data_IF_277858329316
#
_entry.id   IF_277858329316
#
_cell.length_a   1.000
_cell.length_b   1.000
_cell.length_c   1.000
_cell.angle_alpha   90.00
_cell.angle_beta   90.00
_cell.angle_gamma   90.00
#
_symmetry.space_group_name_H-M   'P 1'
#
loop_
_entity.id
_entity.type
_entity.pdbx_description
1 polymer ?
#
# COMPACT_ATOMS: atom_id res chain seq x y z
N UNK A 1 7.36 19.84 -6.07
CA UNK A 1 8.76 19.44 -5.42
C UNK A 1 9.17 18.53 -6.06
N UNK A 2 10.66 18.10 -6.34
CA UNK A 2 10.90 16.33 -6.60
C UNK A 2 11.52 16.37 -4.97
N UNK A 3 11.15 14.82 -4.92
CA UNK A 3 11.25 14.82 -3.07
C UNK A 3 12.58 14.03 -3.31
N UNK A 4 13.49 14.42 -2.61
CA UNK A 4 14.95 13.74 -2.26
C UNK A 4 14.62 12.20 -1.67
N UNK A 5 14.90 11.40 -2.23
CA UNK A 5 15.08 10.13 -1.78
C UNK A 5 16.03 10.23 -0.15
N UNK A 6 15.51 9.41 0.63
CA UNK A 6 15.72 9.26 2.18
C UNK A 6 16.52 7.29 1.61
N UNK A 7 17.41 7.22 2.37
CA UNK A 7 18.22 6.09 1.81
C UNK A 7 17.80 5.25 2.87
N UNK A 8 16.90 3.89 2.21
CA UNK A 8 16.64 2.92 3.17
C UNK A 8 14.82 2.64 3.55
N UNK A 9 14.20 4.08 3.07
CA UNK A 9 12.86 3.79 3.26
C UNK A 9 12.38 3.82 1.81
N UNK A 10 11.28 2.58 1.76
CA UNK A 10 10.09 2.67 0.78
C UNK A 10 9.18 3.95 0.72
N UNK A 11 9.33 4.46 -0.59
CA UNK A 11 8.72 5.61 -1.04
C UNK A 11 7.49 5.36 -2.01
N UNK A 12 6.78 6.23 -1.61
CA UNK A 12 5.24 6.26 -2.78
C UNK A 12 5.92 6.92 -4.39
N UNK A 13 5.61 5.92 -4.97
CA UNK A 13 5.92 6.14 -6.20
C UNK A 13 5.21 7.39 -7.08
N UNK A 14 4.15 7.52 -6.93
CA UNK A 14 3.51 8.38 -7.60
C UNK A 14 2.13 8.97 -6.63
N UNK A 15 1.45 10.23 -6.51
CA UNK A 15 0.35 10.97 -5.64
C UNK A 15 -0.31 12.02 -6.24
N UNK A 16 -1.53 11.83 -6.18
CA UNK A 16 -1.93 12.90 -6.42
C UNK A 16 -2.56 13.90 -4.97
N UNK A 17 -2.89 15.06 -5.10
CA UNK A 17 -2.87 15.96 -3.71
C UNK A 17 -4.19 16.74 -4.54
N UNK A 18 -4.64 16.87 -2.95
CA UNK A 18 -5.88 17.62 -4.14
C UNK A 18 -6.28 18.76 -4.59
N UNK A 19 -4.95 19.66 -4.03
CA UNK A 19 -4.61 21.08 -4.65
C UNK A 19 -2.74 21.03 -4.75
N UNK A 20 -2.45 22.25 -5.78
CA UNK A 20 -0.95 21.80 -5.75
C UNK A 20 -0.49 22.71 -3.77
N UNK A 21 -0.70 23.03 -3.10
CA UNK A 21 -0.43 23.77 -1.73
C UNK A 21 -0.57 23.06 -0.14
N UNK A 22 -1.60 21.76 -1.30
CA UNK A 22 -1.96 20.52 -0.23
C UNK A 22 -0.94 19.77 -0.06
N UNK A 23 -0.55 19.17 1.19
CA UNK A 23 -0.14 18.30 1.89
C UNK A 23 -1.00 16.73 1.99
N UNK A 24 -2.12 17.17 1.82
CA UNK A 24 -3.51 15.94 1.84
C UNK A 24 -3.17 15.19 0.51
N UNK A 25 -2.64 13.82 0.32
CA UNK A 25 -2.72 13.05 -0.86
C UNK A 25 -4.35 12.45 -0.82
N UNK A 26 -5.26 12.54 -2.19
CA UNK A 26 -6.49 12.18 -2.32
C UNK A 26 -6.10 10.23 -3.17
N UNK A 27 -4.93 10.16 -4.10
CA UNK A 27 -4.68 9.00 -4.78
C UNK A 27 -3.58 8.22 -4.41
N UNK A 28 -3.09 7.36 -4.16
CA UNK A 28 -1.78 7.12 -3.94
C UNK A 28 -1.56 5.99 -5.33
N UNK A 29 -0.39 6.31 -5.63
CA UNK A 29 -0.41 5.24 -7.03
C UNK A 29 0.89 4.21 -6.89
N UNK A 30 1.01 3.27 -6.73
CA UNK A 30 1.50 2.21 -6.62
C UNK A 30 2.33 1.52 -8.31
N UNK A 31 3.53 1.81 -8.80
CA UNK A 31 3.54 1.24 -10.14
C UNK A 31 4.55 0.55 -10.05
N UNK A 32 4.29 -0.71 -10.83
CA UNK A 32 5.53 -1.79 -11.33
C UNK A 32 5.70 -1.78 -12.85
N UNK A 33 6.84 -2.78 -13.18
CA UNK A 33 7.05 -3.14 -14.29
C UNK A 33 6.35 -3.99 -15.00
N UNK A 34 6.23 -3.29 -15.88
CA UNK A 34 5.11 -4.71 -17.42
C UNK A 34 6.11 -6.17 -17.16
N UNK A 35 4.66 -7.59 -17.03
CA UNK A 35 5.36 -7.95 -16.42
C UNK A 35 6.29 -8.81 -15.13
N UNK A 36 6.23 -7.85 -14.15
CA UNK A 36 6.78 -7.73 -12.89
C UNK A 36 5.99 -9.30 -11.87
N UNK A 37 6.72 -9.92 -11.36
CA UNK A 37 6.23 -11.07 -10.75
C UNK A 37 5.58 -10.10 -9.23
N UNK A 38 6.10 -8.71 -9.11
CA UNK A 38 5.83 -8.34 -7.41
C UNK A 38 4.27 -7.77 -7.72
N UNK A 39 3.66 -7.64 -9.13
CA UNK A 39 2.51 -7.39 -9.51
C UNK A 39 1.18 -7.68 -8.98
N UNK A 40 -0.02 -7.20 -8.81
CA UNK A 40 -0.98 -8.05 -8.63
C UNK A 40 -1.49 -8.37 -9.80
N UNK A 41 -2.47 -10.00 -9.81
CA UNK A 41 -3.50 -9.96 -10.45
C UNK A 41 -4.53 -10.96 -9.93
N UNK A 42 -6.03 -10.78 -11.20
CA UNK A 42 -7.12 -11.67 -10.71
C UNK A 42 -6.46 -12.80 -9.75
N UNK A 43 -5.71 -13.78 -10.49
CA UNK A 43 -5.16 -14.59 -9.76
C UNK A 43 -4.21 -14.51 -8.16
N UNK A 44 -3.60 -14.10 -8.22
CA UNK A 44 -2.20 -13.36 -7.19
C UNK A 44 -2.70 -12.08 -6.62
N UNK A 45 -3.30 -11.92 -5.97
CA UNK A 45 -3.74 -10.35 -5.00
C UNK A 45 -2.67 -10.19 -4.09
N UNK A 46 -2.05 -11.44 -3.56
CA UNK A 46 -1.12 -11.34 -2.55
C UNK A 46 0.15 -10.90 -3.32
N UNK A 47 0.49 -9.75 -3.10
CA UNK A 47 1.73 -9.11 -4.28
C UNK A 47 2.50 -8.34 -3.42
N UNK A 48 3.91 -8.23 -3.51
CA UNK A 48 4.78 -7.11 -2.85
C UNK A 48 3.93 -5.44 -2.84
N UNK A 49 3.59 -5.53 -4.38
CA UNK A 49 2.93 -4.29 -4.38
C UNK A 49 1.88 -3.53 -3.85
N UNK A 50 0.87 -4.98 -3.25
CA UNK A 50 -0.11 -4.79 -2.35
C UNK A 50 0.62 -5.06 -0.87
N UNK A 51 1.74 -5.33 -0.72
CA UNK A 51 2.66 -4.66 0.46
C UNK A 51 2.36 -3.58 0.91
N UNK A 52 3.69 -3.40 -0.47
CA UNK A 52 3.92 -1.62 -0.51
C UNK A 52 2.62 -0.54 -0.40
N UNK A 53 1.52 -0.77 -0.94
CA UNK A 53 0.44 -0.10 -0.70
C UNK A 53 -0.51 0.12 1.32
N UNK A 54 -0.09 -1.06 0.98
CA UNK A 54 -0.52 -1.50 2.94
C UNK A 54 0.51 -0.32 3.98
N UNK A 55 1.63 -0.64 3.65
CA UNK A 55 2.48 0.27 4.41
C UNK A 55 2.07 1.24 4.35
N UNK A 56 2.04 1.97 2.85
CA UNK A 56 2.00 3.38 2.57
C UNK A 56 0.57 3.76 3.18
N UNK A 57 -0.59 3.09 2.89
CA UNK A 57 -1.39 3.42 3.83
C UNK A 57 -1.61 3.50 5.23
N UNK A 58 -0.86 3.01 5.66
CA UNK A 58 -0.78 3.20 7.55
C UNK A 58 -0.13 4.26 7.34
N UNK A 59 0.76 4.76 6.89
CA UNK A 59 1.83 5.88 7.18
C UNK A 59 1.25 7.13 6.71
N UNK A 60 0.22 6.98 5.30
CA UNK A 60 -0.48 7.78 5.69
C UNK A 60 -1.93 8.12 6.44
N UNK A 61 -2.38 7.54 7.06
CA UNK A 61 -3.16 7.34 7.70
C UNK A 61 -3.02 7.87 9.38
N UNK A 62 -1.62 7.88 9.44
CA UNK A 62 -1.12 8.51 10.83
C UNK A 62 -1.36 9.87 10.71
N UNK A 63 -1.64 10.70 9.44
CA UNK A 63 -1.25 12.17 9.16
C UNK A 63 -2.49 12.70 9.02
N UNK A 64 -3.52 11.90 8.17
CA UNK A 64 -4.45 12.57 7.00
C UNK A 64 -5.52 11.35 6.69
N UNK A 65 -6.80 11.98 6.54
CA UNK A 65 -7.87 11.24 6.70
C UNK A 65 -8.59 11.11 4.99
N UNK A 66 -7.82 12.13 4.11
CA UNK A 66 -8.01 12.71 3.20
C UNK A 66 -7.92 11.61 1.42
N UNK A 67 -6.94 10.19 1.33
CA UNK A 67 -6.57 9.50 0.94
C UNK A 67 -7.73 8.63 0.29
N UNK A 68 -8.30 8.71 -0.85
CA UNK A 68 -9.55 8.23 -1.55
C UNK A 68 -9.63 7.06 -2.32
N UNK A 69 -8.20 7.24 -3.16
CA UNK A 69 -8.04 6.00 -3.38
C UNK A 69 -6.80 5.48 -3.49
N UNK A 70 -6.42 4.21 -3.79
CA UNK A 70 -4.70 3.25 -4.16
C UNK A 70 -5.09 2.74 -5.37
N UNK A 71 -4.46 3.50 -6.28
CA UNK A 71 -4.01 2.36 -7.80
C UNK A 71 -3.04 1.71 -7.66
N UNK A 72 -3.19 0.68 -7.92
CA UNK A 72 -1.45 -0.20 -8.54
C UNK A 72 -1.22 -0.18 -9.68
N UNK A 73 -0.97 -0.40 -10.57
CA UNK A 73 -0.97 -0.29 -11.96
C UNK A 73 1.02 -1.00 -12.44
N UNK A 74 0.85 -1.51 -14.33
CA UNK A 74 1.54 -1.71 -14.87
C UNK A 74 2.13 -1.34 -16.13
N UNK A 75 1.05 -0.14 -15.76
CA UNK A 75 1.15 0.96 -16.81
C UNK A 75 0.14 0.55 -18.46
N UNK A 76 -0.52 -0.50 -17.77
CA UNK A 76 -1.24 -1.62 -19.17
C UNK A 76 -2.56 -1.71 -18.10
N UNK A 77 -2.25 -2.16 -16.93
CA UNK A 77 -3.17 -3.04 -16.19
C UNK A 77 -3.39 -1.68 -15.16
N UNK A 78 -4.76 -1.69 -14.51
CA UNK A 78 -4.68 -0.51 -13.40
C UNK A 78 -5.43 -1.31 -12.53
N UNK A 79 -5.35 -1.89 -11.19
CA UNK A 79 -6.36 -2.20 -10.12
C UNK A 79 -6.51 -1.00 -9.14
N UNK A 80 -8.17 -0.94 -9.43
CA UNK A 80 -8.08 0.95 -8.42
C UNK A 80 -9.09 0.25 -7.07
N UNK A 81 -8.48 0.40 -6.11
CA UNK A 81 -9.06 0.41 -5.03
C UNK A 81 -9.65 1.76 -4.32
N UNK A 82 -11.09 1.73 -3.48
CA UNK A 82 -11.59 2.76 -2.84
C UNK A 82 -10.97 2.67 -1.51
N UNK A 83 -10.90 3.14 -0.34
CA UNK A 83 -10.29 3.53 0.33
C UNK A 83 -10.50 3.00 1.72
N UNK A 84 -12.08 2.78 1.20
CA UNK A 84 -12.71 2.47 2.37
C UNK A 84 -12.47 0.72 2.67
N UNK A 85 -12.10 -0.32 1.41
CA UNK A 85 -11.68 -1.29 0.94
C UNK A 85 -10.08 -1.66 1.70
N UNK A 86 -9.48 -0.65 2.36
CA UNK A 86 -8.00 -0.70 2.84
C UNK A 86 -8.58 -0.63 4.37
N UNK A 87 -9.73 0.66 4.82
CA UNK A 87 -10.37 0.52 5.95
C UNK A 87 -10.55 -0.53 6.25
N UNK A 88 -11.30 -0.75 6.29
CA UNK A 88 -12.05 -2.70 6.61
C UNK A 88 -10.76 -3.62 6.66
N UNK A 89 -10.76 -4.17 5.54
CA UNK A 89 -9.38 -5.14 5.27
C UNK A 89 -8.23 -5.20 6.46
N UNK A 90 -7.74 -3.78 6.44
CA UNK A 90 -5.90 -3.55 6.78
C UNK A 90 -6.36 -2.77 8.37
N UNK A 91 -6.95 -1.77 8.58
CA UNK A 91 -6.65 -0.67 9.01
C UNK A 91 -7.60 -1.29 10.63
N UNK A 92 -8.62 -1.39 10.36
CA UNK A 92 -9.55 -2.26 11.96
C UNK A 92 -8.89 -3.50 12.06
N UNK A 93 -8.21 -4.36 10.94
CA UNK A 93 -8.12 -5.42 11.26
C UNK A 93 -6.81 -5.31 12.57
N UNK A 94 -6.67 -5.70 13.63
CA UNK A 94 -5.97 -5.41 15.00
C UNK A 94 -4.79 -6.13 14.04
N UNK A 95 -4.42 -7.27 13.88
CA UNK A 95 -2.92 -8.10 13.62
C UNK A 95 -2.07 -7.44 12.77
N UNK A 96 -2.73 -6.89 11.50
CA UNK A 96 -2.13 -5.50 10.71
C UNK A 96 -1.67 -4.50 11.57
N UNK A 97 -3.17 -4.01 12.17
CA UNK A 97 -2.37 -2.56 12.99
C UNK A 97 -1.28 -2.99 14.62
N UNK A 98 -1.00 -3.71 14.85
CA UNK A 98 -0.41 -4.33 15.99
C UNK A 98 1.05 -4.60 14.88
N UNK A 99 1.00 -5.23 13.93
CA UNK A 99 2.16 -5.30 12.94
C UNK A 99 2.95 -3.90 12.44
N UNK A 100 1.71 -2.69 12.09
CA UNK A 100 2.37 -1.61 12.22
C UNK A 100 2.66 -1.01 13.52
N UNK A 101 2.31 -1.02 14.02
CA UNK A 101 3.24 -0.71 15.53
C UNK A 101 4.41 -1.09 15.99
N UNK A 102 4.38 -2.44 15.87
CA UNK A 102 5.52 -2.78 15.75
C UNK A 102 6.71 -2.99 14.98
N UNK A 103 6.47 -3.09 13.75
CA UNK A 103 7.36 -2.12 12.39
C UNK A 103 7.78 -0.20 12.50
N UNK A 104 6.71 0.20 13.89
CA UNK A 104 7.60 1.30 13.60
C UNK A 104 7.89 1.74 15.30
N UNK A 105 7.89 0.97 16.02
CA UNK A 105 8.48 0.63 17.57
C UNK A 105 9.79 1.04 17.68
N UNK A 106 10.55 2.12 17.88
CA UNK A 106 11.90 2.27 18.17
C UNK A 106 12.86 1.10 18.70
N UNK A 107 12.00 -0.18 19.79
CA UNK A 107 12.34 -0.83 20.60
C UNK A 107 12.04 -2.31 20.15
N UNK A 108 11.26 -2.33 19.27
CA UNK A 108 11.17 -3.51 18.18
C UNK A 108 12.60 -4.00 17.61
N UNK A 109 12.36 -5.51 17.79
CA UNK A 109 13.54 -6.07 17.03
C UNK A 109 13.41 -5.84 15.27
N UNK A 110 12.07 -5.69 15.07
CA UNK A 110 11.44 -5.78 13.87
C UNK A 110 11.66 -4.59 13.20
N UNK A 111 12.18 -2.92 14.01
CA UNK A 111 11.53 -1.46 13.46
C UNK A 111 12.42 -1.85 12.05
N UNK A 112 11.73 -0.56 11.41
CA UNK A 112 11.66 -0.45 9.97
C UNK A 112 12.19 -1.65 9.09
N UNK A 113 12.28 -3.00 9.46
CA UNK A 113 12.79 -3.46 8.16
C UNK A 113 11.46 -3.81 7.53
N UNK A 114 11.72 -2.72 6.07
CA UNK A 114 10.52 -3.69 5.45
C UNK A 114 9.89 -4.40 4.67
N UNK A 115 11.49 -5.35 4.09
CA UNK A 115 10.82 -6.99 3.74
C UNK A 115 10.52 -7.65 4.82
N UNK A 116 10.62 -8.06 6.48
CA UNK A 116 10.30 -8.46 6.97
C UNK A 116 9.03 -7.89 7.35
N UNK A 117 8.33 -6.81 7.20
CA UNK A 117 7.01 -6.65 7.18
C UNK A 117 6.19 -7.09 6.15
N UNK A 118 6.81 -6.65 4.66
CA UNK A 118 5.79 -7.47 3.18
C UNK A 118 5.68 -9.19 3.90
N UNK A 119 6.94 -9.44 4.44
CA UNK A 119 6.95 -11.60 4.93
C UNK A 119 5.50 -11.72 5.80
N UNK A 120 5.64 -10.39 7.22
CA UNK A 120 4.40 -11.17 7.75
C UNK A 120 2.50 -10.18 7.19
N UNK A 121 3.10 -9.15 6.63
CA UNK A 121 1.52 -8.99 5.93
C UNK A 121 1.29 -9.98 4.90
N UNK A 122 2.73 -10.55 3.77
CA UNK A 122 1.86 -11.12 3.25
C UNK A 122 1.23 -13.10 3.73
N UNK A 123 1.81 -13.20 5.08
CA UNK A 123 1.14 -14.10 5.69
C UNK A 123 -0.36 -14.09 6.47
N UNK A 124 -0.52 -12.78 6.65
CA UNK A 124 -1.93 -12.24 7.12
C UNK A 124 -2.70 -11.97 6.06
N UNK A 125 -2.31 -11.80 4.88
CA UNK A 125 -3.51 -12.19 3.84
C UNK A 125 -3.71 -13.52 3.57
N UNK A 126 -2.62 -13.85 3.69
CA UNK A 126 -2.76 -15.94 2.84
C UNK A 126 -3.33 -16.72 4.12
N UNK A 127 -3.54 -16.38 5.44
CA UNK A 127 -4.52 -16.50 6.64
C UNK A 127 -5.95 -15.80 6.62
N UNK A 128 -6.18 -15.04 5.97
CA UNK A 128 -7.67 -14.10 6.21
C UNK A 128 -8.38 -15.21 4.85
N UNK A 129 -9.68 -14.92 4.95
CA UNK A 129 -10.65 -15.36 4.11
C UNK A 129 -11.47 -14.54 3.24
N UNK A 130 -10.88 -12.85 4.06
CA UNK A 130 -11.94 -11.55 3.03
C UNK A 130 -11.20 -11.23 1.57
N UNK A 131 -11.80 -10.75 0.77
CA UNK A 131 -11.53 -10.49 -0.33
C UNK A 131 -11.32 -9.03 -0.60
N UNK A 132 -10.10 -8.73 -0.97
CA UNK A 132 -9.78 -7.14 -1.65
C UNK A 132 -10.47 -6.85 -2.86
N UNK A 133 -11.65 -5.79 -2.61
CA UNK A 133 -12.92 -5.47 -3.90
C UNK A 133 -12.22 -4.45 -4.55
N UNK A 134 -11.84 -4.25 -5.85
CA UNK A 134 -11.56 -3.20 -6.55
C UNK A 134 -12.05 -2.87 -8.07
N UNK A 135 -11.33 -2.15 -9.03
CA UNK A 135 -12.39 -2.21 -10.13
C UNK A 135 -11.04 -2.47 -10.85
N UNK A 136 -10.76 -3.16 -12.11
CA UNK A 136 -9.76 -3.45 -13.17
C UNK A 136 -9.94 -2.81 -14.39
N UNK A 137 -8.92 -1.51 -14.80
CA UNK A 137 -9.13 -0.93 -16.53
C UNK A 137 -8.04 -2.29 -16.81
N UNK A 138 -8.13 -2.57 -18.03
CA UNK A 138 -7.18 -3.49 -18.61
C UNK A 138 -7.12 -2.48 -20.33
N UNK A 139 -6.18 -2.11 -20.19
CA UNK A 139 -5.56 -1.17 -21.72
C UNK A 139 -5.45 -2.20 -22.85
N UNK A 140 -5.00 -3.51 -22.67
CA UNK A 140 -4.34 -4.33 -23.43
C UNK A 140 -5.36 -5.20 -24.57
#
# INVERSE_FOLDING_TARGET
>A
HIKTKQKGKSEIDLSISKDEFSKDLEVLIEAKKPNSKEFITHTKVNSKALHETILYYFRNREYSFSLKFIIITDFYKFYIFKISEFEELFYKNPSFKKLFEEFCNPNSLFKGNTEEFYKEVAKLIENSKENLKGFLIDLT
#
